data_IF_568445097891
#
_entry.id   IF_568445097891
#
_cell.length_a   1.000
_cell.length_b   1.000
_cell.length_c   1.000
_cell.angle_alpha   90.00
_cell.angle_beta   90.00
_cell.angle_gamma   90.00
#
_symmetry.space_group_name_H-M   'P 1'
#
loop_
_entity.id
_entity.type
_entity.pdbx_description
1 polymer ?
#
# COMPACT_ATOMS: atom_id res chain seq x y z
N UNK A 1 -14.52 13.96 -5.07
CA UNK A 1 -13.32 14.71 -4.30
C UNK A 1 -12.24 13.30 -4.71
N UNK A 2 -10.74 13.56 -4.60
CA UNK A 2 -10.16 12.61 -4.48
C UNK A 2 -10.04 11.65 -3.70
N UNK A 3 -9.99 10.40 -3.87
CA UNK A 3 -9.90 9.06 -2.66
C UNK A 3 -8.60 8.88 -2.22
N UNK A 4 -8.20 8.14 -1.36
CA UNK A 4 -6.68 7.66 -0.96
C UNK A 4 -6.58 6.64 -1.95
N UNK A 5 -7.39 6.12 -2.51
CA UNK A 5 -7.23 5.30 -3.55
C UNK A 5 -6.98 5.45 -4.78
N UNK A 6 -7.03 6.65 -5.28
CA UNK A 6 -6.19 7.32 -6.21
C UNK A 6 -4.58 7.44 -6.61
N UNK A 7 -3.73 7.51 -5.05
CA UNK A 7 -2.85 6.83 -5.31
C UNK A 7 -2.60 5.82 -5.56
N UNK A 8 -3.16 4.54 -5.70
CA UNK A 8 -2.72 3.62 -6.53
C UNK A 8 -2.90 3.60 -8.50
N UNK A 9 -1.86 2.57 -8.63
CA UNK A 9 -2.29 2.02 -9.72
C UNK A 9 -4.09 1.57 -10.22
N UNK A 10 -4.48 1.76 -11.50
CA UNK A 10 -5.72 1.61 -11.56
C UNK A 10 -6.04 -0.03 -11.33
N UNK A 11 -5.22 -0.96 -11.51
CA UNK A 11 -5.27 -2.33 -11.09
C UNK A 11 -5.97 -2.58 -9.53
N UNK A 12 -4.74 -2.01 -8.91
CA UNK A 12 -4.84 -2.34 -7.60
C UNK A 12 -5.96 -1.54 -6.68
N UNK A 13 -6.62 -0.47 -7.38
CA UNK A 13 -7.80 0.39 -6.99
C UNK A 13 -8.97 -0.52 -7.55
N UNK A 14 -9.08 -1.25 -8.28
CA UNK A 14 -10.15 -2.05 -9.21
C UNK A 14 -9.99 -3.08 -7.76
N UNK A 15 -9.00 -3.72 -7.57
CA UNK A 15 -8.69 -5.22 -6.78
C UNK A 15 -9.24 -4.62 -5.24
N UNK A 16 -9.17 -3.61 -4.93
CA UNK A 16 -9.22 -2.84 -3.19
C UNK A 16 -10.94 -2.74 -3.28
N UNK A 17 -11.40 -2.11 -4.33
CA UNK A 17 -12.89 -1.81 -4.18
C UNK A 17 -13.81 -2.80 -4.42
N UNK A 18 -13.25 -4.33 -4.85
CA UNK A 18 -14.06 -5.16 -5.40
C UNK A 18 -13.79 -6.15 -4.26
N UNK A 19 -12.80 -6.25 -3.31
CA UNK A 19 -12.28 -7.21 -1.82
C UNK A 19 -13.17 -6.04 -0.79
N UNK A 20 -12.73 -4.64 -0.54
CA UNK A 20 -13.69 -4.10 0.68
C UNK A 20 -14.19 -3.03 0.57
N UNK A 21 -15.54 -2.85 1.26
CA UNK A 21 -15.80 -1.28 0.61
C UNK A 21 -15.80 -0.27 1.46
N UNK A 22 -14.89 0.16 1.84
CA UNK A 22 -13.86 1.18 2.02
C UNK A 22 -12.16 0.85 2.47
N UNK A 23 -11.40 1.66 3.02
CA UNK A 23 -10.33 1.90 3.42
C UNK A 23 -10.44 2.08 4.93
N UNK A 24 -9.80 1.29 5.58
CA UNK A 24 -9.81 1.92 7.30
C UNK A 24 -9.06 2.74 7.40
N UNK A 25 -9.02 3.58 8.48
CA UNK A 25 -8.70 4.69 9.35
C UNK A 25 -6.42 4.82 9.40
N UNK A 26 -6.57 3.72 9.85
CA UNK A 26 -4.77 3.24 9.71
C UNK A 26 -4.05 2.98 8.00
N UNK A 27 -5.11 2.54 7.25
CA UNK A 27 -4.74 2.34 5.94
C UNK A 27 -4.49 3.53 5.02
N UNK A 28 -5.83 4.44 5.12
CA UNK A 28 -6.01 6.03 4.57
C UNK A 28 -4.54 6.86 5.06
N UNK A 29 -4.39 6.65 6.67
CA UNK A 29 -3.22 7.57 6.69
C UNK A 29 -2.13 7.37 6.39
N UNK A 30 -1.69 5.83 6.76
CA UNK A 30 -0.51 5.00 6.25
C UNK A 30 -0.46 4.90 5.04
N UNK A 31 -1.26 4.97 3.93
CA UNK A 31 -1.02 4.95 2.27
C UNK A 31 -0.56 6.30 1.96
N UNK A 32 -0.83 7.28 2.76
CA UNK A 32 -0.63 9.08 2.09
C UNK A 32 0.67 9.16 2.69
N UNK A 33 1.11 8.99 4.11
CA UNK A 33 2.67 9.16 4.30
C UNK A 33 3.51 8.41 3.89
N UNK A 34 2.99 6.74 3.42
CA UNK A 34 3.85 5.98 2.54
C UNK A 34 4.38 6.66 1.08
N UNK A 35 2.98 6.96 0.62
CA UNK A 35 3.41 7.47 -0.48
C UNK A 35 4.24 9.02 -1.14
N UNK A 36 4.10 9.18 0.44
CA UNK A 36 5.28 10.52 0.31
C UNK A 36 6.16 10.62 0.59
N UNK A 37 6.89 9.08 0.61
CA UNK A 37 8.33 8.83 0.92
C UNK A 37 8.36 9.03 2.63
N UNK A 38 7.53 8.87 3.52
CA UNK A 38 8.41 8.92 4.85
C UNK A 38 8.30 7.45 5.39
N UNK A 39 9.38 7.86 6.36
CA UNK A 39 9.09 6.22 7.31
C UNK A 39 7.59 6.47 7.90
N UNK A 40 7.18 5.46 8.40
CA UNK A 40 5.20 5.41 9.14
C UNK A 40 5.42 4.72 10.03
N UNK A 41 5.13 5.00 11.15
CA UNK A 41 4.66 4.27 12.47
C UNK A 41 3.42 4.15 12.32
N UNK A 42 2.29 2.96 12.14
CA UNK A 42 1.01 2.52 12.36
C UNK A 42 0.94 2.05 13.42
N UNK A 43 0.29 2.95 14.08
CA UNK A 43 -0.59 2.15 15.58
C UNK A 43 -2.26 2.45 15.16
N UNK A 44 -2.38 0.95 15.45
CA UNK A 44 -4.39 0.99 15.53
C UNK A 44 -4.40 -0.42 16.29
N UNK A 45 -5.24 -0.81 16.61
CA UNK A 45 -6.15 -2.23 17.50
C UNK A 45 -6.14 -3.16 16.09
N UNK A 46 -5.66 -4.46 16.93
CA UNK A 46 -5.60 -5.52 16.51
C UNK A 46 -7.50 -5.62 14.83
N UNK A 47 -7.23 -6.52 14.23
CA UNK A 47 -8.45 -6.22 13.48
C UNK A 47 -8.64 -4.92 12.10
N UNK A 48 -8.10 -3.85 12.78
CA UNK A 48 -7.64 -2.76 11.64
C UNK A 48 -7.29 -2.74 10.05
N UNK A 49 -6.78 -4.31 9.71
CA UNK A 49 -6.04 -4.31 8.28
C UNK A 49 -4.52 -3.33 8.30
N UNK A 50 -4.25 -3.11 9.03
CA UNK A 50 -2.79 -2.69 9.62
C UNK A 50 -1.66 -3.65 8.80
N UNK A 51 -1.89 -5.09 8.03
CA UNK A 51 -1.17 -6.22 7.41
C UNK A 51 -1.19 -5.28 6.19
N UNK A 52 -2.80 -4.80 5.24
CA UNK A 52 -2.71 -4.46 4.15
C UNK A 52 -2.40 -2.97 4.58
N UNK A 53 -2.54 -2.18 5.01
CA UNK A 53 -1.83 -0.47 5.19
C UNK A 53 -0.34 -0.84 5.16
N UNK A 54 0.25 -1.94 5.57
CA UNK A 54 1.91 -1.59 5.61
C UNK A 54 2.32 -2.11 3.85
N UNK A 55 1.57 -3.37 3.45
CA UNK A 55 1.69 -4.12 2.00
C UNK A 55 1.49 -3.48 1.02
N UNK A 56 0.11 -3.17 0.95
CA UNK A 56 -0.60 -3.03 -0.29
C UNK A 56 0.09 -1.78 -1.21
N UNK A 57 0.77 -0.99 -0.58
CA UNK A 57 1.65 0.46 -1.40
C UNK A 57 2.78 -0.73 -2.05
N UNK A 58 3.66 -1.33 -1.37
CA UNK A 58 5.03 -2.02 -1.53
C UNK A 58 4.35 -3.17 -3.08
N UNK A 59 3.01 -3.42 -2.95
CA UNK A 59 3.15 -4.47 -3.59
C UNK A 59 2.40 -4.11 -4.86
N UNK A 60 2.02 -2.78 -5.25
CA UNK A 60 1.51 -1.39 -6.13
C UNK A 60 2.53 -1.96 -7.15
N UNK A 61 3.96 -1.06 -6.17
CA UNK A 61 5.19 -0.09 -6.73
C UNK A 61 5.73 -1.58 -7.65
N UNK A 62 5.69 -2.69 -6.58
CA UNK A 62 6.56 -3.89 -7.62
C UNK A 62 5.67 -4.60 -8.37
N UNK A 63 4.67 -4.31 -9.17
CA UNK A 63 3.63 -4.48 -10.01
C UNK A 63 3.59 -3.36 -10.96
N UNK A 64 3.49 -1.96 -10.71
CA UNK A 64 4.12 -1.23 -11.93
C UNK A 64 5.67 -0.84 -11.89
N UNK A 65 6.61 -1.09 -11.60
CA UNK A 65 7.58 -1.22 -11.49
C UNK A 65 8.77 -1.82 -12.36
N UNK A 66 9.21 -1.51 -13.80
CA UNK A 66 10.64 -2.34 -14.11
C UNK A 66 10.72 -3.55 -13.58
N UNK A 67 11.31 -4.68 -13.95
CA UNK A 67 11.65 -5.92 -13.00
C UNK A 67 13.57 -5.39 -13.02
N UNK A 68 14.00 -5.50 -12.04
CA UNK A 68 15.53 -4.75 -11.65
C UNK A 68 16.35 -6.12 -12.33
N UNK A 69 17.20 -6.05 -12.19
CA UNK A 69 18.57 -6.50 -12.41
C UNK A 69 18.71 -7.36 -11.08
N UNK A 70 18.42 -9.26 -11.35
CA UNK A 70 18.72 -10.25 -11.12
C UNK A 70 19.17 -10.03 -9.21
N UNK A 71 20.24 -9.55 -9.36
CA UNK A 71 20.71 -8.90 -7.75
C UNK A 71 20.17 -7.98 -6.88
N UNK A 72 19.18 -7.28 -7.36
CA UNK A 72 18.18 -6.28 -6.78
C UNK A 72 16.74 -6.61 -6.98
N UNK A 73 16.18 -7.83 -7.03
CA UNK A 73 14.99 -8.34 -7.23
C UNK A 73 14.51 -8.66 -5.71
N UNK A 74 15.16 -7.98 -4.36
CA UNK A 74 14.71 -8.25 -3.54
C UNK A 74 14.57 -6.78 -2.90
N UNK A 75 13.26 -6.13 -3.02
CA UNK A 75 12.60 -4.82 -2.92
C UNK A 75 11.86 -4.69 -2.12
N UNK A 76 11.49 -5.59 -1.25
CA UNK A 76 10.55 -5.52 0.02
C UNK A 76 10.74 -6.64 0.86
N UNK A 77 11.10 -6.24 2.07
CA UNK A 77 11.49 -6.59 3.37
C UNK A 77 10.78 -6.64 4.32
N UNK A 78 10.10 -7.52 4.74
CA UNK A 78 9.20 -7.79 6.09
C UNK A 78 10.05 -8.43 6.90
N UNK A 79 9.79 -7.83 8.62
CA UNK A 79 10.68 -9.18 9.40
C UNK A 79 9.97 -9.27 10.60
#
# INVERSE_FOLDING_TARGET
>A
MPTVLDLFSPAARAWFSGAFPAPTEVQEGGWRSVAGGQHTLMSAPTGSGKTLAAFFWCIDQLANEPVPAEAERCRVLYI
#
